data_IF_933375249735
#
_entry.id   IF_933375249735
#
_cell.length_a   1.000
_cell.length_b   1.000
_cell.length_c   1.000
_cell.angle_alpha   90.00
_cell.angle_beta   90.00
_cell.angle_gamma   90.00
#
_symmetry.space_group_name_H-M   'P 1'
#
loop_
_entity.id
_entity.type
_entity.pdbx_description
1 polymer ?
#
# COMPACT_ATOMS: atom_id res chain seq x y z
N UNK A 1 -1.96 28.34 13.89
CA UNK A 1 -1.89 27.42 12.73
C UNK A 1 -1.89 25.98 12.47
N UNK A 2 -2.34 25.16 13.07
CA UNK A 2 -1.93 23.41 13.37
C UNK A 2 -3.16 22.76 12.49
N UNK A 3 -4.10 22.10 12.91
CA UNK A 3 -4.95 21.41 12.96
C UNK A 3 -5.42 21.60 11.13
N UNK A 4 -5.85 22.79 10.64
CA UNK A 4 -6.46 22.60 9.25
C UNK A 4 -5.14 22.03 8.36
N UNK A 5 -3.65 22.57 8.61
CA UNK A 5 -3.12 21.91 8.13
C UNK A 5 -2.66 20.21 8.03
N UNK A 6 -2.87 19.70 9.29
CA UNK A 6 -2.62 18.55 9.65
C UNK A 6 -3.76 17.09 8.87
N UNK A 7 -4.74 17.98 8.95
CA UNK A 7 -5.90 16.83 8.32
C UNK A 7 -6.05 17.21 6.58
N UNK A 8 -5.45 18.24 6.22
CA UNK A 8 -5.20 18.75 4.98
C UNK A 8 -4.07 17.67 4.56
N UNK A 9 -3.16 17.30 5.25
CA UNK A 9 -1.83 16.10 5.30
C UNK A 9 -2.50 14.78 4.96
N UNK A 10 -3.13 14.73 6.18
CA UNK A 10 -3.74 13.27 6.09
C UNK A 10 -4.69 13.11 5.13
N UNK A 11 -5.61 13.89 4.76
CA UNK A 11 -6.06 13.79 3.67
C UNK A 11 -5.98 13.43 1.81
N UNK A 12 -4.68 14.16 2.27
CA UNK A 12 -3.60 13.97 1.01
C UNK A 12 -3.45 12.34 0.68
N UNK A 13 -2.58 12.07 2.14
CA UNK A 13 -2.08 11.02 1.99
C UNK A 13 -3.34 9.55 2.17
N UNK A 14 -4.38 9.93 2.49
CA UNK A 14 -5.65 9.15 2.50
C UNK A 14 -5.96 8.57 0.74
N UNK A 15 -5.73 9.75 0.02
CA UNK A 15 -6.20 9.70 -1.32
C UNK A 15 -5.50 9.46 -2.08
N UNK A 16 -4.14 9.75 -1.93
CA UNK A 16 -2.67 8.37 -2.38
C UNK A 16 -2.70 7.07 -2.10
N UNK A 17 -3.05 6.85 -0.90
CA UNK A 17 -3.78 5.12 -1.18
C UNK A 17 -4.94 4.70 -1.49
N UNK A 18 -6.17 5.40 -1.36
CA UNK A 18 -7.19 5.18 -2.04
C UNK A 18 -6.95 5.51 -4.10
N UNK A 19 -6.15 6.42 -4.15
CA UNK A 19 -5.87 6.29 -5.65
C UNK A 19 -4.85 4.99 -6.07
N UNK A 20 -3.19 4.49 -5.23
CA UNK A 20 -3.19 3.21 -5.43
C UNK A 20 -3.81 2.18 -5.77
N UNK A 21 -4.52 1.92 -4.67
CA UNK A 21 -5.96 0.85 -4.36
C UNK A 21 -6.51 1.18 -5.76
N UNK A 22 -6.75 1.97 -6.17
CA UNK A 22 -7.67 2.18 -7.74
C UNK A 22 -6.88 1.97 -8.65
N UNK A 23 -5.57 2.67 -9.08
CA UNK A 23 -4.92 2.51 -10.53
C UNK A 23 -4.16 1.28 -10.70
N UNK A 24 -4.00 0.49 -9.43
CA UNK A 24 -2.72 -0.02 -9.44
C UNK A 24 -3.42 -1.51 -8.98
N UNK A 25 -3.10 -2.47 -10.06
CA UNK A 25 -3.89 -4.41 -9.61
C UNK A 25 -3.02 -4.91 -8.71
N UNK A 26 -1.76 -4.87 -8.77
CA UNK A 26 -0.69 -5.26 -7.01
C UNK A 26 -1.11 -5.01 -6.11
N UNK A 27 -1.48 -3.51 -6.33
CA UNK A 27 -1.67 -3.28 -4.72
C UNK A 27 -3.01 -3.82 -4.32
N UNK A 28 -4.39 -4.13 -5.47
CA UNK A 28 -5.86 -4.73 -4.89
C UNK A 28 -5.79 -6.12 -4.51
N UNK A 29 -4.33 -7.01 -4.75
CA UNK A 29 -4.49 -8.43 -4.56
C UNK A 29 -3.26 -8.20 -3.56
N UNK A 30 -2.50 -7.63 -2.92
CA UNK A 30 -2.15 -7.25 -0.91
C UNK A 30 -3.08 -6.72 -0.61
N UNK A 31 -4.10 -5.84 -0.85
CA UNK A 31 -5.36 -5.40 0.36
C UNK A 31 -6.42 -6.87 0.22
N UNK A 32 -6.40 -7.51 -0.49
CA UNK A 32 -7.15 -8.68 -0.35
C UNK A 32 -6.26 -9.77 -0.02
N UNK A 33 -5.22 -10.31 -0.37
CA UNK A 33 -4.76 -10.79 0.39
C UNK A 33 -4.51 -10.55 2.24
N UNK A 34 -4.46 -9.27 2.68
CA UNK A 34 -4.38 -8.86 3.73
C UNK A 34 -5.65 -9.15 4.62
N UNK A 35 -6.52 -8.79 3.63
CA UNK A 35 -8.05 -9.25 4.23
C UNK A 35 -8.53 -10.44 4.23
N UNK A 36 -7.94 -11.62 4.00
CA UNK A 36 -7.80 -12.68 4.00
C UNK A 36 -7.04 -13.75 4.78
N UNK A 37 -6.31 -13.00 4.81
CA UNK A 37 -5.19 -13.13 6.44
C UNK A 37 -5.36 -12.58 7.62
N UNK A 38 -6.04 -11.64 7.81
CA UNK A 38 -7.19 -10.86 8.87
C UNK A 38 -8.40 -12.15 9.30
N UNK A 39 -9.19 -12.36 8.55
CA UNK A 39 -10.29 -12.75 8.39
C UNK A 39 -9.54 -14.13 8.92
N UNK A 40 -8.83 -15.35 8.73
CA UNK A 40 -7.99 -16.45 8.43
C UNK A 40 -7.59 -16.24 9.93
N UNK A 41 -6.84 -15.26 10.53
CA UNK A 41 -6.49 -15.16 12.23
C UNK A 41 -7.94 -14.76 12.76
N UNK A 42 -8.58 -13.98 13.24
CA UNK A 42 -9.99 -14.00 13.20
C UNK A 42 -10.33 -15.41 13.59
N UNK A 43 -10.48 -16.21 12.35
CA UNK A 43 -11.05 -17.57 12.71
C UNK A 43 -10.01 -18.61 13.73
N UNK A 44 -8.81 -18.56 13.47
CA UNK A 44 -8.04 -19.04 14.01
C UNK A 44 -8.12 -19.08 15.48
N UNK A 45 -8.73 -18.14 15.89
CA UNK A 45 -8.40 -17.43 17.25
C UNK A 45 -6.79 -16.87 17.62
N UNK A 46 -6.22 -16.18 16.74
CA UNK A 46 -4.97 -15.96 17.01
C UNK A 46 -4.59 -15.12 18.14
N UNK A 47 -3.78 -14.82 19.12
CA UNK A 47 -3.40 -14.37 19.76
C UNK A 47 -3.88 -12.75 19.40
N UNK A 48 -3.66 -11.64 20.95
CA UNK A 48 -4.13 -10.16 20.26
C UNK A 48 -2.58 -9.54 19.82
N UNK A 49 -1.34 -10.22 20.37
CA UNK A 49 0.35 -10.23 19.95
C UNK A 49 0.30 -10.42 18.31
N UNK A 50 0.07 -11.78 18.28
CA UNK A 50 0.35 -12.04 16.91
C UNK A 50 -0.77 -11.42 15.60
N UNK A 51 -1.79 -11.18 16.23
CA UNK A 51 -2.61 -10.28 15.11
C UNK A 51 -2.22 -8.37 14.88
N UNK A 52 -1.51 -7.91 16.21
CA UNK A 52 -1.03 -6.56 15.87
C UNK A 52 0.49 -6.75 15.31
N UNK A 53 1.27 -8.17 15.18
CA UNK A 53 2.16 -8.49 14.48
C UNK A 53 1.92 -8.68 13.18
N UNK A 54 0.69 -9.65 12.31
CA UNK A 54 0.13 -9.42 11.16
C UNK A 54 -0.71 -8.89 10.45
N UNK A 55 -1.11 -7.55 11.23
CA UNK A 55 -1.25 -5.73 10.85
C UNK A 55 -0.24 -5.32 10.68
N UNK A 56 0.73 -4.96 11.19
CA UNK A 56 2.36 -4.55 11.13
C UNK A 56 2.72 -5.23 9.97
N UNK A 57 3.16 -6.13 9.37
CA UNK A 57 3.81 -6.81 8.70
C UNK A 57 2.81 -6.40 7.35
N UNK A 58 1.50 -6.77 7.26
CA UNK A 58 0.29 -6.43 6.36
C UNK A 58 0.46 -4.92 5.76
N UNK A 59 0.54 -3.92 6.77
CA UNK A 59 1.49 -2.43 6.62
C UNK A 59 2.56 -2.46 5.74
N UNK A 60 3.65 -3.21 6.18
CA UNK A 60 4.92 -2.81 5.69
C UNK A 60 5.04 -3.25 4.59
N UNK A 61 4.53 -4.64 4.44
CA UNK A 61 4.62 -4.50 2.66
C UNK A 61 3.51 -4.45 1.91
N UNK A 62 2.38 -3.21 2.36
CA UNK A 62 1.62 -3.09 1.01
C UNK A 62 2.58 -1.23 0.82
N UNK A 63 3.09 -0.81 2.70
CA UNK A 63 4.09 0.19 2.20
C UNK A 63 5.63 0.06 1.23
N UNK A 64 6.36 -1.26 1.05
CA UNK A 64 7.16 -1.20 0.20
C UNK A 64 6.29 -1.24 -1.14
N UNK A 65 5.71 -1.88 -1.14
CA UNK A 65 4.85 -2.08 -2.66
C UNK A 65 4.80 -0.57 -3.19
N UNK A 66 3.72 -0.06 -2.52
CA UNK A 66 3.85 1.46 -2.96
C UNK A 66 5.15 2.23 -3.35
N UNK A 67 6.47 1.99 -2.29
CA UNK A 67 7.13 2.82 -3.08
C UNK A 67 7.77 2.03 -4.04
N UNK A 68 7.93 0.87 -4.15
CA UNK A 68 8.09 0.17 -5.65
C UNK A 68 7.13 0.68 -6.59
N UNK A 69 5.97 0.43 -6.48
CA UNK A 69 5.61 1.07 -7.73
C UNK A 69 5.98 2.64 -7.70
N UNK A 70 5.97 3.80 -6.96
CA UNK A 70 6.48 5.23 -7.32
C UNK A 70 8.22 5.11 -7.55
N UNK A 71 8.81 4.11 -7.44
CA UNK A 71 10.13 4.23 -8.33
C UNK A 71 9.57 3.87 -9.58
N UNK A 72 9.02 2.67 -10.03
CA UNK A 72 8.52 2.15 -11.25
C UNK A 72 8.51 2.95 -12.22
N UNK A 73 7.50 3.72 -11.65
CA UNK A 73 6.87 5.43 -12.14
C UNK A 73 7.80 6.30 -12.66
N UNK A 74 8.46 6.21 -11.45
CA UNK A 74 10.00 7.36 -11.92
C UNK A 74 10.49 7.10 -12.82
N UNK A 75 11.14 5.67 -12.86
CA UNK A 75 11.89 4.94 -13.93
C UNK A 75 11.44 4.98 -15.23
N UNK A 76 10.05 4.74 -15.18
CA UNK A 76 9.96 5.08 -16.45
C UNK A 76 9.84 6.09 -17.07
N UNK A 77 9.35 7.11 -16.25
CA UNK A 77 9.37 8.52 -16.70
C UNK A 77 10.93 9.43 -16.93
N UNK A 78 11.81 8.80 -16.33
CA UNK A 78 12.71 9.00 -16.89
C UNK A 78 13.75 8.57 -18.25
N UNK A 79 12.81 6.52 -18.55
CA UNK A 79 13.84 5.96 -19.52
C UNK A 79 12.88 5.71 -20.43
N UNK A 80 11.85 6.72 -20.63
CA UNK A 80 10.88 6.41 -21.48
C UNK A 80 11.26 6.44 -22.90
N UNK A 81 12.56 6.27 -23.15
CA UNK A 81 13.26 6.52 -25.09
C UNK A 81 14.01 4.93 -24.18
N UNK A 82 14.54 4.50 -23.73
CA UNK A 82 15.11 3.00 -23.58
C UNK A 82 14.04 1.63 -23.88
N UNK A 83 13.57 1.40 -25.16
CA UNK A 83 12.99 0.13 -25.61
C UNK A 83 13.63 0.18 -26.98
N UNK A 84 14.67 -0.83 -26.58
CA UNK A 84 15.37 -1.75 -28.16
C UNK A 84 14.16 -2.60 -28.43
N UNK A 85 13.11 -2.39 -27.88
CA UNK A 85 12.33 -3.87 -28.61
C UNK A 85 10.56 -3.28 -28.92
N UNK A 86 10.38 -1.95 -28.74
CA UNK A 86 9.34 -1.39 -29.11
C UNK A 86 9.40 -0.92 -30.76
#
# INVERSE_FOLDING_TARGET
>A
MPLRKWIKSANHAIEGILHAAKTQRHMRYHLYAAIIVLISAFLLGVGRIELVVLISLAILVISIEMINTSIEIITDILFKEYDPRA
#
